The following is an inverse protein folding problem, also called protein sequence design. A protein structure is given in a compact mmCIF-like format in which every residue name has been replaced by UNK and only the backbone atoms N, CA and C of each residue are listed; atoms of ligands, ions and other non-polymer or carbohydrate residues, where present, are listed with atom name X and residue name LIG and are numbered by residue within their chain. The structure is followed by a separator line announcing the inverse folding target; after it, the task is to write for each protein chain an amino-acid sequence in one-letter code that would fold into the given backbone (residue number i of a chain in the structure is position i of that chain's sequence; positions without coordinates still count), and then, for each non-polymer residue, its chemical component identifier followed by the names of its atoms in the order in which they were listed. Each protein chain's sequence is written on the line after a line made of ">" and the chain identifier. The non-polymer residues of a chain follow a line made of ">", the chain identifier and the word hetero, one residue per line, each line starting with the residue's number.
data_IF_482217203946
#
_entry.id   IF_482217203946
#
_cell.length_a   1.000
_cell.length_b   1.000
_cell.length_c   1.000
_cell.angle_alpha   90.00
_cell.angle_beta   90.00
_cell.angle_gamma   90.00
#
_symmetry.space_group_name_H-M   'P 1'
#
loop_
_entity.id
_entity.type
_entity.pdbx_description
1 polymer ?
#
# COMPACT_ATOMS: atom_id res chain seq x y z
N UNK A 1 -15.19 6.72 10.79
CA UNK A 1 -13.99 6.45 12.33
C UNK A 1 -14.66 5.06 12.73
N UNK A 2 -15.40 4.33 11.52
CA UNK A 2 -15.74 2.82 12.01
C UNK A 2 -14.65 1.56 11.95
N UNK A 3 -13.47 1.72 11.69
CA UNK A 3 -12.39 0.97 11.97
C UNK A 3 -12.00 0.53 13.72
N UNK A 4 -12.72 -0.78 13.56
CA UNK A 4 -12.21 -1.50 14.92
C UNK A 4 -10.43 -1.23 15.33
N UNK A 5 -10.28 -1.62 16.58
CA UNK A 5 -9.30 -1.89 17.04
C UNK A 5 -8.35 -3.12 16.82
N UNK A 6 -9.15 -4.23 16.26
CA UNK A 6 -8.67 -5.12 16.49
C UNK A 6 -8.46 -5.19 14.59
N UNK A 7 -8.93 -4.62 13.68
CA UNK A 7 -8.71 -4.45 12.32
C UNK A 7 -7.51 -3.77 12.05
N UNK A 8 -7.26 -3.16 12.90
CA UNK A 8 -5.94 -2.27 12.93
C UNK A 8 -4.88 -3.13 13.25
N UNK A 9 -4.97 -3.95 14.53
CA UNK A 9 -3.92 -4.53 14.94
C UNK A 9 -3.78 -5.78 13.75
N UNK A 10 -4.74 -6.22 13.47
CA UNK A 10 -4.71 -7.79 12.03
C UNK A 10 -4.02 -6.74 10.72
N UNK A 11 -4.46 -5.12 10.35
CA UNK A 11 -3.48 -5.07 9.56
C UNK A 11 -2.10 -4.98 9.64
N UNK A 12 -1.68 -4.27 10.90
CA UNK A 12 -0.73 -4.29 11.15
C UNK A 12 0.43 -5.75 11.42
N UNK A 13 -0.06 -5.81 11.96
CA UNK A 13 0.26 -8.17 12.06
C UNK A 13 0.85 -8.04 10.83
N UNK A 14 -0.13 -8.57 9.29
CA UNK A 14 -0.02 -8.98 8.74
C UNK A 14 0.73 -8.17 7.92
N UNK A 15 0.51 -6.63 7.70
CA UNK A 15 1.77 -6.21 6.96
C UNK A 15 3.26 -5.66 7.29
N UNK A 16 3.11 -5.44 8.88
CA UNK A 16 4.48 -5.00 9.17
C UNK A 16 5.35 -5.93 10.15
N UNK A 17 4.15 -6.68 11.14
CA UNK A 17 5.03 -7.37 12.01
C UNK A 17 5.92 -8.63 11.83
N UNK A 18 4.29 -9.10 10.85
CA UNK A 18 5.02 -11.01 9.71
C UNK A 18 5.98 -10.42 9.15
N UNK A 19 6.08 -9.27 8.04
CA UNK A 19 7.51 -9.28 7.11
C UNK A 19 9.03 -9.36 8.46
N UNK A 20 8.58 -8.54 9.05
CA UNK A 20 9.87 -8.04 10.17
C UNK A 20 10.47 -9.75 10.80
N UNK A 21 9.12 -10.74 11.11
CA UNK A 21 9.49 -12.01 11.80
C UNK A 21 10.17 -13.07 10.74
N UNK A 22 9.27 -12.49 9.55
CA UNK A 22 10.40 -13.55 8.38
C UNK A 22 11.58 -12.96 8.27
N UNK A 23 11.94 -12.18 8.40
CA UNK A 23 13.12 -11.78 8.15
C UNK A 23 14.32 -12.07 9.08
N UNK A 24 13.57 -11.70 10.15
CA UNK A 24 14.71 -11.99 11.31
C UNK A 24 14.79 -13.58 11.47
N UNK A 25 13.87 -14.30 11.45
CA UNK A 25 13.94 -15.78 11.23
C UNK A 25 15.07 -16.16 10.24
N UNK A 26 14.61 -15.34 8.63
CA UNK A 26 15.75 -16.13 7.72
C UNK A 26 16.97 -15.82 7.70
N UNK A 27 17.44 -14.29 8.75
CA UNK A 27 18.69 -13.93 8.89
C UNK A 27 19.49 -14.80 8.96
N UNK A 28 20.06 -15.86 9.73
CA UNK A 28 20.78 -17.07 9.66
C UNK A 28 21.21 -17.22 8.74
N UNK A 29 20.52 -18.05 7.15
CA UNK A 29 20.50 -18.33 6.08
C UNK A 29 20.53 -17.38 4.83
N UNK A 30 20.28 -16.11 5.35
CA UNK A 30 20.68 -15.12 4.72
C UNK A 30 21.79 -14.65 4.77
N UNK A 31 22.73 -14.60 5.93
CA UNK A 31 24.05 -14.29 5.89
C UNK A 31 24.88 -15.75 5.63
N UNK A 32 24.25 -16.90 5.61
CA UNK A 32 25.74 -18.01 4.72
C UNK A 32 25.48 -17.83 3.56
N UNK A 33 24.46 -17.81 2.83
CA UNK A 33 24.35 -17.11 1.43
C UNK A 33 25.25 -15.65 0.56
N UNK A 34 25.59 -15.95 -0.15
CA UNK A 34 26.03 -14.58 -1.44
C UNK A 34 25.26 -13.88 -2.05
N UNK A 35 24.96 -12.64 -1.84
CA UNK A 35 24.21 -11.58 -2.86
C UNK A 35 22.41 -12.46 -2.28
N UNK A 36 22.45 -11.98 -1.19
CA UNK A 36 21.14 -12.30 -0.11
C UNK A 36 20.08 -10.87 -0.59
N UNK A 37 18.91 -10.97 -0.88
CA UNK A 37 17.76 -10.25 -0.87
C UNK A 37 16.81 -10.46 -0.08
N UNK A 38 16.42 -9.18 0.64
CA UNK A 38 14.97 -9.28 1.25
C UNK A 38 14.16 -8.23 0.54
N UNK A 39 12.87 -8.72 -0.28
CA UNK A 39 12.16 -8.21 -1.24
C UNK A 39 10.34 -7.80 -0.45
N UNK A 40 10.47 -6.93 0.68
CA UNK A 40 9.52 -6.20 0.96
C UNK A 40 8.33 -5.86 0.11
N UNK A 41 6.99 -6.26 0.33
CA UNK A 41 6.25 -5.84 -0.97
C UNK A 41 5.16 -5.16 -0.21
N UNK A 42 5.51 -3.52 -0.30
CA UNK A 42 5.08 -2.44 0.12
C UNK A 42 3.55 -2.20 -0.84
N UNK A 43 3.24 -0.71 -1.11
CA UNK A 43 2.13 0.08 -2.21
C UNK A 43 2.86 1.42 -2.31
N UNK A 44 2.35 1.73 -3.49
CA UNK A 44 2.31 3.34 -3.89
C UNK A 44 1.15 4.17 -2.72
N UNK A 45 0.34 3.61 -2.05
CA UNK A 45 -0.10 4.07 -0.85
C UNK A 45 0.47 4.25 0.64
N UNK A 46 1.71 3.38 0.54
CA UNK A 46 2.85 3.43 1.37
C UNK A 46 4.00 4.78 1.14
N UNK A 47 3.87 5.67 0.17
CA UNK A 47 3.56 6.63 -0.18
C UNK A 47 3.25 8.57 0.15
N UNK A 48 1.41 7.70 -0.25
CA UNK A 48 0.80 8.99 -0.09
C UNK A 48 -0.55 8.35 0.47
N UNK A 49 -1.32 8.82 0.70
CA UNK A 49 -3.10 8.41 2.21
C UNK A 49 -4.04 8.36 0.90
N UNK A 50 -5.01 7.73 0.60
CA UNK A 50 -6.26 8.17 0.47
C UNK A 50 -7.53 8.26 1.58
N UNK A 51 -8.41 8.66 2.04
CA UNK A 51 -9.70 8.11 2.38
C UNK A 51 -9.93 7.13 2.26
N UNK A 52 -10.32 6.67 3.48
CA UNK A 52 -10.95 5.17 4.10
C UNK A 52 -10.16 4.11 3.98
N UNK A 53 -8.73 4.55 3.51
CA UNK A 53 -8.04 3.20 3.81
C UNK A 53 -6.50 3.69 4.77
N UNK A 54 -6.96 4.09 5.92
CA UNK A 54 -6.02 4.97 6.72
C UNK A 54 -5.01 3.99 7.17
N UNK A 55 -5.54 2.85 7.96
CA UNK A 55 -5.21 1.75 8.53
C UNK A 55 -3.95 0.94 7.18
N UNK A 56 -4.66 0.68 5.97
CA UNK A 56 -3.79 0.18 5.01
C UNK A 56 -2.57 0.50 4.84
N UNK A 57 -2.64 2.35 4.41
CA UNK A 57 -1.75 3.14 3.71
C UNK A 57 -1.25 3.12 4.81
N UNK A 58 -1.26 3.52 6.41
CA UNK A 58 -0.14 3.75 7.27
C UNK A 58 0.48 2.00 7.49
N UNK A 59 -0.10 1.44 7.27
CA UNK A 59 0.90 -0.30 7.73
C UNK A 59 1.63 -0.31 6.85
N UNK A 60 1.13 -0.12 5.35
CA UNK A 60 2.34 0.51 4.35
C UNK A 60 3.32 1.27 4.09
N UNK A 61 3.11 2.10 4.88
CA UNK A 61 4.31 3.70 5.33
C UNK A 61 5.18 3.33 5.90
N UNK A 62 4.65 2.52 7.57
CA UNK A 62 5.36 1.80 8.39
C UNK A 62 6.72 0.32 7.71
N UNK A 63 6.40 -0.10 6.57
CA UNK A 63 7.08 -1.08 6.54
C UNK A 63 8.28 -0.47 5.68
N UNK A 64 7.59 0.56 4.45
CA UNK A 64 8.46 0.84 4.08
C UNK A 64 9.83 1.35 5.05
N UNK A 65 9.10 2.79 5.95
CA UNK A 65 10.59 3.12 6.94
C UNK A 65 11.24 2.25 7.57
N UNK A 66 10.83 0.62 7.77
CA UNK A 66 11.27 -0.65 8.25
C UNK A 66 12.31 -1.41 7.24
N UNK A 67 12.10 -0.85 6.07
CA UNK A 67 12.82 -1.58 5.13
C UNK A 67 13.90 -0.72 4.70
N UNK A 68 13.61 0.62 4.79
CA UNK A 68 14.48 1.52 4.98
C UNK A 68 16.02 1.57 5.92
N UNK A 69 15.56 1.24 7.21
CA UNK A 69 16.38 1.24 8.84
C UNK A 69 16.96 -0.33 8.00
N UNK A 70 15.93 -1.44 8.07
CA UNK A 70 16.76 -2.87 7.20
C UNK A 70 18.04 -2.90 6.45
N UNK A 71 17.71 -1.74 4.87
CA UNK A 71 18.94 -1.95 4.30
C UNK A 71 19.84 -1.03 4.90
N UNK A 72 19.51 -0.20 5.59
CA UNK A 72 21.11 0.28 6.27
C UNK A 72 21.48 -0.61 7.17
N UNK A 73 20.96 -1.09 8.28
CA UNK A 73 21.63 -2.29 9.19
C UNK A 73 21.96 -3.50 8.57
N UNK A 74 21.46 -4.29 7.49
CA UNK A 74 22.00 -5.11 6.98
C UNK A 74 22.90 -5.02 5.99
N UNK A 75 22.83 -3.90 5.74
CA UNK A 75 24.41 -3.67 4.43
C UNK A 75 25.95 -4.22 4.19
N UNK A 76 26.26 -3.89 5.90
CA UNK A 76 27.79 -4.59 6.44
C UNK A 76 27.63 -5.99 6.40
N UNK A 77 26.47 -6.64 6.04
CA UNK A 77 26.49 -8.33 6.29
C UNK A 77 26.47 -9.23 4.48
N UNK A 78 25.91 -7.93 3.75
CA UNK A 78 26.11 -7.94 2.75
C UNK A 78 24.62 -8.47 1.94
N UNK A 79 23.91 -8.24 2.80
CA UNK A 79 22.17 -8.31 2.29
C UNK A 79 21.40 -6.96 1.92
N UNK A 80 20.83 -7.29 0.72
CA UNK A 80 20.19 -6.21 0.33
C UNK A 80 18.97 -6.17 0.65
N UNK A 81 18.15 -5.17 0.73
CA UNK A 81 16.74 -4.71 1.31
C UNK A 81 15.95 -4.09 0.09
N UNK A 82 15.24 -4.35 -0.73
CA UNK A 82 14.34 -3.71 -1.74
C UNK A 82 13.00 -3.75 -1.71
N UNK A 83 12.31 -2.45 -1.53
CA UNK A 83 11.14 -2.23 -1.22
C UNK A 83 10.04 -2.22 -2.60
N UNK A 84 9.66 -2.84 -2.75
CA UNK A 84 8.63 -2.98 -3.90
C UNK A 84 7.38 -2.23 -3.44
N UNK A 85 7.01 -1.27 -4.41
CA UNK A 85 5.54 -0.28 -4.39
C UNK A 85 4.81 -0.77 -5.66
N UNK A 86 4.25 -1.37 -5.78
CA UNK A 86 2.99 -2.39 -6.63
C UNK A 86 1.62 -0.75 -6.67
N UNK A 87 1.76 -0.37 -7.53
CA UNK A 87 0.48 0.60 -8.48
C UNK A 87 -0.79 -0.26 -8.71
N UNK A 88 -1.53 0.01 -9.31
CA UNK A 88 -2.60 -1.08 -9.65
C UNK A 88 -2.40 -2.38 -9.99
N UNK A 89 -2.27 -3.46 -9.92
CA UNK A 89 -2.02 -4.86 -10.71
C UNK A 89 -3.08 -6.04 -10.01
N UNK A 90 -3.62 -6.52 -10.95
CA UNK A 90 -4.89 -7.37 -10.97
C UNK A 90 -4.53 -8.26 -10.13
N UNK A 91 -5.37 -8.52 -9.32
CA UNK A 91 -5.75 -9.78 -8.28
C UNK A 91 -6.73 -9.71 -7.56
N UNK A 92 -6.68 -10.69 -6.30
CA UNK A 92 -8.13 -10.52 -5.55
C UNK A 92 -8.63 -9.66 -4.59
N UNK A 93 -7.54 -8.60 -4.53
CA UNK A 93 -7.18 -7.74 -3.21
C UNK A 93 -8.52 -6.95 -3.17
N UNK A 94 -8.54 -6.31 -4.16
CA UNK A 94 -9.95 -5.03 -4.39
C UNK A 94 -11.34 -6.32 -3.71
N UNK A 95 -11.35 -7.13 -4.24
CA UNK A 95 -12.71 -8.06 -4.10
C UNK A 95 -12.49 -8.34 -2.59
N UNK A 96 -11.29 -8.60 -2.15
CA UNK A 96 -11.52 -8.67 -0.42
C UNK A 96 -11.31 -7.68 0.27
N UNK A 97 -11.30 -6.62 0.06
CA UNK A 97 -11.65 -5.49 0.32
C UNK A 97 -12.29 -4.98 0.56
N UNK A 98 -13.36 -4.81 -0.74
CA UNK A 98 -14.64 -4.40 -0.72
C UNK A 98 -15.84 -5.68 0.06
N UNK A 99 -15.40 -7.22 -0.30
CA UNK A 99 -16.38 -7.75 0.63
C UNK A 99 -16.34 -7.53 2.18
N UNK A 100 -14.96 -6.79 3.01
CA UNK A 100 -14.74 -7.10 4.03
C UNK A 100 -15.34 -5.48 4.51
N UNK A 101 -16.02 -4.74 3.53
CA UNK A 101 -16.59 -3.81 4.31
C UNK A 101 -18.10 -3.84 4.76
N UNK A 102 -18.10 -3.45 6.05
CA UNK A 102 -19.35 -3.42 7.04
C UNK A 102 -19.11 -2.20 7.59
N UNK A 103 -20.28 -1.52 7.20
CA UNK A 103 -20.96 -0.03 7.88
C UNK A 103 -21.64 -0.21 8.59
N UNK A 104 -21.55 0.10 10.20
CA UNK A 104 -22.36 0.04 11.25
C UNK A 104 -23.84 0.61 10.92
N UNK A 105 -25.02 0.70 11.56
CA UNK A 105 -26.61 0.90 10.79
C UNK A 105 -25.96 2.80 11.40
N UNK A 106 -25.36 3.23 12.53
CA UNK A 106 -25.17 4.29 12.75
C UNK A 106 -24.33 5.05 12.18
N UNK A 107 -23.06 4.28 11.15
CA UNK A 107 -22.13 4.89 10.88
C UNK A 107 -22.30 6.11 10.24
N UNK A 108 -21.56 7.27 10.51
CA UNK A 108 -21.38 8.63 9.79
C UNK A 108 -21.30 8.78 8.51
N UNK A 109 -20.43 7.42 8.17
CA UNK A 109 -20.47 7.83 7.12
C UNK A 109 -21.47 6.75 5.42
N UNK A 110 -22.30 6.39 5.80
CA UNK A 110 -23.26 6.15 5.18
C UNK A 110 -23.45 6.42 3.73
N UNK A 111 -23.50 7.80 3.89
CA UNK A 111 -24.35 8.56 2.97
C UNK A 111 -22.90 8.72 1.63
N UNK A 112 -21.65 8.07 2.02
CA UNK A 112 -20.43 8.05 1.47
C UNK A 112 -20.24 6.34 1.07
N UNK A 113 -20.57 5.72 1.25
CA UNK A 113 -20.53 4.02 1.09
C UNK A 113 -19.84 3.75 -0.44
N UNK A 114 -20.78 4.31 -1.39
CA UNK A 114 -20.32 3.84 -2.62
C UNK A 114 -18.90 4.60 -2.88
N UNK A 115 -18.69 5.60 -2.35
CA UNK A 115 -17.08 6.30 -2.26
C UNK A 115 -16.01 4.87 -1.70
N UNK A 116 -16.58 4.43 -0.59
CA UNK A 116 -16.03 3.61 0.01
C UNK A 116 -15.43 2.12 -0.44
N UNK A 117 -16.52 1.49 -1.43
CA UNK A 117 -16.43 0.86 -2.38
C UNK A 117 -15.70 1.06 -3.14
N UNK A 118 -15.72 2.35 -3.98
CA UNK A 118 -15.23 2.54 -4.95
C UNK A 118 -13.37 2.66 -4.47
N UNK A 119 -13.12 3.24 -3.30
CA UNK A 119 -11.86 3.07 -3.32
C UNK A 119 -11.56 1.97 -2.47
N UNK A 120 -12.33 0.33 -2.14
CA UNK A 120 -11.65 -0.70 -2.47
C UNK A 120 -11.23 -1.31 -3.57
N UNK A 121 -11.62 -1.05 -4.64
CA UNK A 121 -11.75 -1.75 -6.47
C UNK A 121 -10.91 -0.49 -6.89
N UNK A 122 -10.39 0.61 -6.47
CA UNK A 122 -9.62 1.73 -7.34
C UNK A 122 -8.30 1.13 -7.70
N UNK A 123 -7.50 0.03 -7.07
CA UNK A 123 -6.37 -0.34 -7.39
C UNK A 123 -6.68 -1.60 -8.65
N UNK A 124 -8.01 -1.72 -8.73
CA UNK A 124 -8.06 -3.05 -9.48
C UNK A 124 -8.93 -2.45 -11.12
N UNK A 125 -9.03 -0.91 -11.33
CA UNK A 125 -9.73 -0.32 -12.29
C UNK A 125 -8.35 0.38 -13.44
N UNK A 126 -8.62 -0.73 -14.52
CA UNK A 126 -7.41 -1.07 -15.23
C UNK A 126 -5.96 -1.31 -14.93
N UNK A 127 -6.06 -2.10 -13.83
CA UNK A 127 -4.78 -2.82 -13.51
C UNK A 127 -4.10 -3.62 -14.45
N UNK A 128 -2.83 -3.40 -14.20
CA UNK A 128 -1.83 -4.07 -14.95
C UNK A 128 -1.78 -5.32 -14.79
N UNK A 129 -1.87 -6.71 -15.81
CA UNK A 129 -1.93 -8.02 -15.72
C UNK A 129 -0.61 -8.17 -14.51
N UNK A 130 -0.77 -9.21 -13.89
CA UNK A 130 0.04 -9.67 -12.87
C UNK A 130 1.43 -9.87 -13.48
N UNK A 131 1.57 -11.26 -14.69
CA UNK A 131 2.77 -11.22 -15.10
C UNK A 131 3.35 -10.18 -15.85
N UNK A 132 2.95 -9.13 -16.70
CA UNK A 132 3.31 -8.13 -16.82
C UNK A 132 4.28 -6.94 -16.08
N UNK A 133 3.25 -7.21 -14.31
CA UNK A 133 4.60 -6.20 -12.73
C UNK A 133 5.53 -7.66 -12.74
N UNK A 134 4.96 -8.71 -12.73
CA UNK A 134 5.69 -9.52 -11.62
C UNK A 134 7.06 -10.11 -12.32
N UNK A 135 7.37 -10.34 -13.44
CA UNK A 135 8.58 -10.65 -14.64
C UNK A 135 9.54 -9.32 -14.36
N UNK A 136 9.71 -8.07 -14.73
CA UNK A 136 10.23 -7.22 -14.58
C UNK A 136 10.79 -7.06 -13.08
N UNK A 137 10.12 -7.33 -12.17
CA UNK A 137 10.01 -6.82 -11.21
C UNK A 137 11.22 -8.08 -10.19
N UNK A 138 11.33 -9.82 -10.64
CA UNK A 138 11.98 -10.47 -10.68
C UNK A 138 13.33 -10.30 -11.13
N UNK A 139 13.34 -9.55 -12.10
CA UNK A 139 14.29 -9.95 -13.44
C UNK A 139 15.67 -8.70 -12.69
N UNK A 140 14.39 -7.52 -11.83
CA UNK A 140 15.27 -6.17 -11.61
C UNK A 140 15.87 -6.86 -9.61
N UNK A 141 15.42 -7.77 -9.03
CA UNK A 141 15.86 -8.24 -8.11
C UNK A 141 16.85 -9.59 -8.16
N UNK A 142 16.73 -9.95 -9.23
CA UNK A 142 18.41 -10.65 -9.43
C UNK A 142 19.47 -10.28 -10.28
N UNK A 143 19.28 -9.09 -10.30
CA UNK A 143 19.87 -8.26 -10.53
C UNK A 143 21.43 -8.45 -9.73
N UNK A 144 22.72 -8.58 -9.91
CA UNK A 144 24.35 -8.26 -8.69
C UNK A 144 23.85 -6.76 -8.41
N UNK A 145 22.97 -5.84 -8.59
CA UNK A 145 22.71 -4.45 -7.91
C UNK A 145 21.35 -4.06 -8.01
N UNK A 146 20.29 -4.64 -7.51
CA UNK A 146 19.39 -4.25 -7.28
C UNK A 146 18.67 -3.21 -7.30
N UNK A 147 17.48 -2.16 -7.51
CA UNK A 147 17.32 -0.96 -6.85
C UNK A 147 16.89 -1.09 -5.58
N UNK A 148 17.00 0.01 -5.05
CA UNK A 148 16.36 0.47 -3.56
C UNK A 148 14.83 0.11 -3.53
N UNK A 149 14.65 0.39 -4.53
CA UNK A 149 12.51 0.93 -4.68
C UNK A 149 12.85 0.12 -6.05
N UNK A 150 11.30 -0.67 -6.55
CA UNK A 150 10.65 -1.20 -7.24
C UNK A 150 9.45 -0.58 -7.91
N UNK A 151 9.19 0.22 -8.26
CA UNK A 151 7.82 0.70 -9.06
C UNK A 151 7.21 0.08 -10.50
N UNK A 152 6.22 -0.58 -9.99
CA UNK A 152 5.42 -1.14 -11.34
C UNK A 152 3.98 -0.91 -11.45
N UNK A 153 3.39 -1.42 -12.14
CA UNK A 153 1.87 -1.27 -12.15
C UNK A 153 1.29 0.43 -12.53
N UNK A 154 -0.19 0.23 -12.45
CA UNK A 154 -1.20 1.47 -12.86
C UNK A 154 -0.68 2.48 -12.19
N UNK A 155 0.00 3.74 -12.30
CA UNK A 155 -0.24 4.60 -11.18
C UNK A 155 0.80 5.14 -10.06
N UNK A 156 2.00 3.74 -10.70
CA UNK A 156 2.81 3.36 -9.75
C UNK A 156 3.82 4.27 -9.86
N UNK A 157 4.07 5.54 -10.59
CA UNK A 157 4.85 6.39 -10.55
C UNK A 157 4.03 8.08 -10.84
N UNK A 158 3.03 7.89 -11.59
CA UNK A 158 2.20 9.31 -11.45
C UNK A 158 2.07 9.82 -10.00
N UNK A 159 1.20 9.05 -9.33
CA UNK A 159 0.34 9.28 -7.89
C UNK A 159 1.10 9.31 -7.13
N UNK A 160 2.52 8.84 -7.06
CA UNK A 160 3.68 9.14 -5.93
C UNK A 160 4.47 11.10 -7.00
N UNK A 161 4.46 11.04 -7.59
CA UNK A 161 5.02 12.62 -8.32
C UNK A 161 4.39 13.15 -7.73
N UNK A 162 2.30 13.07 -8.13
CA UNK A 162 1.60 14.46 -7.56
C UNK A 162 1.67 14.49 -6.16
N UNK A 163 1.96 13.50 -5.25
CA UNK A 163 1.98 13.72 -3.92
C UNK A 163 2.67 14.51 -3.79
N UNK A 164 4.28 14.46 -4.59
CA UNK A 164 5.54 15.16 -3.91
C UNK A 164 5.15 16.82 -4.78
N UNK A 165 4.42 16.80 -5.64
CA UNK A 165 4.63 18.24 -6.62
C UNK A 165 3.40 18.94 -5.95
N UNK A 166 2.42 18.37 -5.94
CA UNK A 166 0.76 19.12 -5.39
C UNK A 166 1.42 19.37 -3.32
N UNK A 167 0.58 21.02 -3.08
CA UNK A 167 0.45 20.98 -2.02
C UNK A 167 -0.26 20.34 -1.40
N UNK A 168 -0.58 19.71 -0.14
CA UNK A 168 -0.91 18.96 0.50
C UNK A 168 -2.80 19.28 0.13
N UNK A 169 -3.19 20.51 0.45
CA UNK A 169 -4.48 20.88 0.66
C UNK A 169 -5.30 20.43 -0.83
N UNK A 170 -3.70 20.40 -2.00
CA UNK A 170 -4.73 20.11 -3.70
C UNK A 170 -4.80 18.88 -3.83
N UNK A 171 -4.30 18.15 -2.81
CA UNK A 171 -4.11 16.84 -3.14
C UNK A 171 -5.15 15.67 -2.49
N UNK A 172 -5.18 16.08 -0.94
CA UNK A 172 -6.88 16.43 -0.45
C UNK A 172 -8.00 15.91 -0.89
N UNK A 173 -8.09 17.62 -1.40
CA UNK A 173 -9.20 17.52 -2.25
C UNK A 173 -9.54 16.85 -3.60
N UNK A 174 -8.17 16.35 -4.37
CA UNK A 174 -8.37 15.86 -5.38
C UNK A 174 -8.86 14.71 -5.15
N UNK A 175 -8.42 13.68 -4.19
CA UNK A 175 -8.56 12.24 -3.41
C UNK A 175 -10.13 12.43 -2.76
N UNK A 176 -10.43 13.59 -2.21
CA UNK A 176 -12.22 13.72 -1.94
C UNK A 176 -12.72 14.10 -2.78
N UNK A 177 -12.47 14.33 -3.78
CA UNK A 177 -13.85 14.15 -4.99
C UNK A 177 -13.65 13.10 -5.65
N UNK A 178 -12.98 12.53 -5.67
CA UNK A 178 -12.59 10.84 -6.48
C UNK A 178 -13.32 10.19 -5.50
N UNK A 179 -13.54 9.92 -4.10
CA UNK A 179 -13.98 9.11 -3.53
C UNK A 179 -15.15 9.77 -2.54
N UNK A 180 -15.77 10.73 -3.05
CA UNK A 180 -17.13 11.37 -3.04
C UNK A 180 -17.31 12.14 -1.53
N UNK A 181 -16.31 12.64 -0.75
CA UNK A 181 -16.35 13.12 0.50
C UNK A 181 -16.52 14.97 -0.07
N UNK A 182 -15.78 15.56 -1.00
CA UNK A 182 -15.79 16.74 -1.31
C UNK A 182 -17.46 16.71 -1.55
N UNK A 183 -17.70 18.14 -0.91
CA UNK A 183 -19.16 18.42 -1.04
C UNK A 183 -20.03 17.93 -0.24
N UNK A 184 -19.81 16.41 0.41
CA UNK A 184 -20.64 15.77 1.25
C UNK A 184 -20.92 16.75 2.29
N UNK A 185 -22.00 16.39 3.01
CA UNK A 185 -22.10 16.91 4.64
C UNK A 185 -23.08 16.15 5.12
N UNK A 186 -22.78 15.55 6.64
CA UNK A 186 -23.28 14.49 7.60
C UNK A 186 -24.88 15.02 7.25
N UNK A 187 -25.85 14.03 7.40
CA UNK A 187 -27.07 14.39 7.44
C UNK A 187 -28.13 14.49 6.41
N UNK A 188 -27.50 14.86 5.43
CA UNK A 188 -28.08 15.49 3.82
C UNK A 188 -27.52 13.90 2.85
N UNK A 189 -28.70 13.71 2.25
CA UNK A 189 -28.96 12.91 1.24
C UNK A 189 -27.59 13.15 0.09
N UNK A 190 -27.22 12.67 -0.66
CA UNK A 190 -25.94 12.56 -1.25
C UNK A 190 -26.53 13.02 -2.60
N UNK A 191 -26.46 14.27 -3.22
CA UNK A 191 -26.54 14.96 -4.25
C UNK A 191 -26.47 14.16 -5.82
N UNK A 192 -27.05 13.70 -6.33
CA UNK A 192 -27.04 12.74 -7.36
C UNK A 192 -26.11 13.23 -8.75
#
# INVERSE_FOLDING_TARGET
>A
MDLRREDLRRQYETNVIAPMAVARAALPLLRAGSGAVIANIGSIVGVFTTPFAGAYCSSKAALHALSDALRMELAPFGIRVVTVQPGGVQSSFGNHAEAAIQLPADSLYRGVEQGIRARAQAGQQGATPTDAFVVPVVDALLRSTPPLRLRGGKGSTLLPLLKALLPTRRFDVILSRRFGLAGWTPGKPAQR
#
